data_IF_747935688382
#
_entry.id   IF_747935688382
#
_cell.length_a   1.000
_cell.length_b   1.000
_cell.length_c   1.000
_cell.angle_alpha   90.00
_cell.angle_beta   90.00
_cell.angle_gamma   90.00
#
_symmetry.space_group_name_H-M   'P 1'
#
loop_
_entity.id
_entity.type
_entity.pdbx_description
1 polymer ?
#
# COMPACT_ATOMS: atom_id res chain seq x y z
N UNK A 1 -3.31 16.02 45.63
CA UNK A 1 -4.21 15.33 45.12
C UNK A 1 -5.13 16.18 44.33
N UNK A 2 -4.32 16.47 43.25
CA UNK A 2 -5.20 16.38 41.92
C UNK A 2 -5.57 15.36 40.88
N UNK A 3 -7.16 15.32 40.99
CA UNK A 3 -7.72 14.27 40.38
C UNK A 3 -7.21 14.60 39.15
N UNK A 4 -6.83 13.16 38.38
CA UNK A 4 -6.48 12.51 36.69
C UNK A 4 -8.17 12.72 36.13
N UNK A 5 -8.64 13.55 35.05
CA UNK A 5 -9.09 13.77 34.15
C UNK A 5 -9.38 12.56 33.15
N UNK A 6 -9.84 11.27 34.10
CA UNK A 6 -10.22 10.22 32.97
C UNK A 6 -11.70 10.24 31.81
N UNK A 7 -10.90 10.93 30.58
CA UNK A 7 -11.65 10.91 29.33
C UNK A 7 -12.04 9.86 28.98
N UNK A 8 -13.02 9.44 28.83
CA UNK A 8 -13.43 7.79 28.30
C UNK A 8 -12.75 7.64 26.30
N UNK A 9 -11.96 6.61 26.61
CA UNK A 9 -11.54 5.77 25.40
C UNK A 9 -12.96 5.75 24.32
N UNK A 10 -13.55 6.59 23.17
CA UNK A 10 -14.52 6.35 22.42
C UNK A 10 -13.91 7.64 21.40
N UNK A 11 -14.31 6.21 20.00
CA UNK A 11 -13.46 6.52 18.95
C UNK A 11 -11.98 6.17 18.45
N UNK A 12 -11.63 4.72 18.31
CA UNK A 12 -10.90 4.79 17.20
C UNK A 12 -11.70 4.38 16.18
N UNK A 13 -11.41 5.02 14.91
CA UNK A 13 -11.84 4.96 13.71
C UNK A 13 -11.98 3.37 13.61
N UNK A 14 -13.08 2.79 12.87
CA UNK A 14 -13.27 1.56 12.14
C UNK A 14 -12.42 1.21 11.02
N UNK A 15 -11.30 1.03 11.02
CA UNK A 15 -10.66 1.27 9.82
C UNK A 15 -11.06 -0.14 8.68
N UNK A 16 -11.66 -0.89 9.30
CA UNK A 16 -12.25 -1.83 8.70
C UNK A 16 -13.38 -2.17 7.72
N UNK A 17 -13.93 -1.38 8.14
CA UNK A 17 -15.97 -1.31 6.78
C UNK A 17 -15.59 -2.26 5.70
N UNK A 18 -16.48 -3.28 5.77
CA UNK A 18 -16.76 -4.00 4.62
C UNK A 18 -17.00 -3.87 3.82
N UNK A 19 -16.59 -3.04 2.57
CA UNK A 19 -17.05 -3.24 1.34
C UNK A 19 -17.78 -4.15 0.68
N UNK A 20 -18.43 -4.99 0.79
CA UNK A 20 -18.89 -5.90 -0.04
C UNK A 20 -19.68 -5.70 -1.26
N UNK A 21 -19.43 -6.40 -2.16
CA UNK A 21 -19.91 -6.76 -3.28
C UNK A 21 -21.37 -6.50 -3.46
N UNK A 22 -21.68 -7.04 -2.78
CA UNK A 22 -23.50 -7.05 -2.44
C UNK A 22 -24.18 -5.60 -2.42
N UNK A 23 -23.30 -4.57 -1.67
CA UNK A 23 -24.16 -3.29 -1.55
C UNK A 23 -24.10 -2.87 -2.94
N UNK A 24 -25.19 -1.92 -3.48
CA UNK A 24 -25.45 -0.88 -4.34
C UNK A 24 -24.36 -0.07 -4.14
N UNK A 25 -24.14 0.56 -5.49
CA UNK A 25 -22.83 1.37 -6.15
C UNK A 25 -23.15 2.85 -4.99
N UNK A 26 -24.00 3.16 -4.72
CA UNK A 26 -24.30 4.08 -4.02
C UNK A 26 -23.76 4.38 -2.46
N UNK A 27 -24.44 2.70 -2.07
CA UNK A 27 -23.51 2.38 -0.66
C UNK A 27 -22.15 2.40 -0.37
N UNK A 28 -22.22 1.74 -1.80
CA UNK A 28 -20.19 1.18 -2.04
C UNK A 28 -19.60 2.68 -1.92
N UNK A 29 -20.07 3.51 -2.25
CA UNK A 29 -19.69 4.93 -2.68
C UNK A 29 -19.64 5.47 -1.20
N UNK A 30 -20.42 5.61 -0.59
CA UNK A 30 -20.41 6.12 0.72
C UNK A 30 -19.70 5.54 1.68
N UNK A 31 -19.40 4.17 1.35
CA UNK A 31 -18.88 3.63 2.43
C UNK A 31 -17.42 3.78 2.24
N UNK A 32 -17.05 3.63 1.10
CA UNK A 32 -15.37 4.41 0.86
C UNK A 32 -15.21 5.29 1.16
N UNK A 33 -16.08 6.84 0.53
CA UNK A 33 -15.73 7.70 0.74
C UNK A 33 -15.90 8.29 2.44
N UNK A 34 -16.71 7.47 3.44
CA UNK A 34 -16.40 7.60 5.01
C UNK A 34 -15.03 7.15 5.11
N UNK A 35 -14.39 5.68 4.55
CA UNK A 35 -13.31 5.45 5.48
C UNK A 35 -12.48 6.21 4.90
N UNK A 36 -12.20 7.35 4.17
CA UNK A 36 -11.36 7.81 3.97
C UNK A 36 -11.26 9.20 5.05
N UNK A 37 -12.57 9.80 5.47
CA UNK A 37 -12.70 10.97 6.18
C UNK A 37 -12.87 9.97 7.95
N UNK A 38 -12.65 8.67 8.10
CA UNK A 38 -12.55 8.27 8.92
C UNK A 38 -10.92 8.49 9.44
N UNK A 39 -10.14 8.26 8.42
CA UNK A 39 -8.45 7.59 8.74
C UNK A 39 -7.97 9.57 8.75
N UNK A 40 -9.10 10.31 8.56
CA UNK A 40 -8.39 11.90 7.95
C UNK A 40 -8.74 12.05 9.58
N UNK A 41 -9.62 11.92 10.60
CA UNK A 41 -10.44 12.25 11.42
C UNK A 41 -9.49 12.27 12.57
N UNK A 42 -8.76 11.42 12.88
CA UNK A 42 -7.73 11.31 13.63
C UNK A 42 -6.28 11.96 13.55
N UNK A 43 -6.52 13.31 13.00
CA UNK A 43 -5.16 13.97 12.70
C UNK A 43 -5.64 15.50 12.45
N UNK A 44 -5.10 16.35 12.94
CA UNK A 44 -5.20 17.98 13.14
C UNK A 44 -4.79 18.54 11.80
N UNK A 45 -5.01 19.96 11.95
CA UNK A 45 -5.15 20.50 10.80
C UNK A 45 -3.75 20.77 9.82
N UNK A 46 -2.68 20.63 11.28
CA UNK A 46 -1.25 20.88 10.97
C UNK A 46 -0.63 19.62 10.29
N UNK A 47 -1.18 18.51 10.90
CA UNK A 47 -0.75 16.68 10.64
C UNK A 47 -1.26 16.80 8.87
N UNK A 48 -2.35 16.95 8.67
CA UNK A 48 -2.94 16.89 7.19
C UNK A 48 -2.11 17.91 6.20
N UNK A 49 -1.77 18.42 6.87
CA UNK A 49 -0.69 19.75 5.68
C UNK A 49 0.89 18.92 4.95
N UNK A 50 1.10 18.48 6.17
CA UNK A 50 2.45 17.98 5.77
C UNK A 50 3.07 17.05 5.24
N UNK A 51 4.41 17.34 4.51
CA UNK A 51 4.92 16.50 3.45
C UNK A 51 6.13 16.20 3.66
N UNK A 52 6.25 14.77 3.94
CA UNK A 52 8.09 14.36 5.05
C UNK A 52 9.01 13.92 3.79
N UNK A 53 8.73 14.02 2.55
CA UNK A 53 9.31 13.53 1.49
C UNK A 53 8.58 13.76 -0.10
N UNK A 54 9.48 13.90 -0.71
CA UNK A 54 8.54 14.23 -2.49
C UNK A 54 7.96 12.83 -2.71
N UNK A 55 7.60 11.71 -2.12
CA UNK A 55 7.30 10.73 -2.37
C UNK A 55 5.34 10.47 -1.71
N UNK A 56 5.66 11.24 -0.70
CA UNK A 56 4.45 11.13 0.25
C UNK A 56 4.02 12.54 -0.24
N UNK A 57 2.58 12.44 -0.23
CA UNK A 57 1.53 13.49 -0.17
C UNK A 57 1.23 13.83 1.32
N UNK A 58 0.38 15.17 1.63
CA UNK A 58 -0.32 15.59 2.91
C UNK A 58 -1.43 14.58 2.91
N UNK A 59 -2.09 14.43 4.08
CA UNK A 59 -3.75 13.80 3.89
C UNK A 59 -4.41 14.78 3.33
N UNK A 60 -4.76 16.13 3.34
CA UNK A 60 -5.48 17.08 2.75
C UNK A 60 -5.69 16.75 1.45
N UNK A 61 -4.21 16.70 0.94
CA UNK A 61 -4.02 16.56 -0.73
C UNK A 61 -4.53 15.16 -1.38
N UNK A 62 -4.55 13.93 -0.09
CA UNK A 62 -5.06 12.67 -0.52
C UNK A 62 -6.87 12.93 -0.69
N UNK A 63 -7.34 13.57 0.44
CA UNK A 63 -8.81 13.79 0.44
C UNK A 63 -9.39 14.25 -0.82
N UNK A 64 -8.94 15.92 -0.97
CA UNK A 64 -8.87 16.47 -2.39
C UNK A 64 -8.77 16.00 -3.62
N UNK A 65 -7.78 14.70 -3.89
CA UNK A 65 -7.47 14.35 -4.88
C UNK A 65 -8.52 13.13 -5.40
N UNK A 66 -8.88 12.42 -4.11
CA UNK A 66 -10.14 11.25 -4.96
C UNK A 66 -11.48 11.84 -4.96
N UNK A 67 -11.49 13.71 -4.45
CA UNK A 67 -12.79 14.15 -4.93
C UNK A 67 -12.51 14.43 -6.31
N UNK A 68 -11.19 15.06 -6.82
CA UNK A 68 -10.62 15.65 -8.10
C UNK A 68 -10.77 14.40 -8.78
N UNK A 69 -10.84 13.18 -8.57
CA UNK A 69 -11.02 12.09 -10.02
C UNK A 69 -12.28 11.89 -9.83
N UNK A 70 -13.48 11.83 -9.36
CA UNK A 70 -15.05 11.90 -9.48
C UNK A 70 -14.98 12.75 -10.30
N UNK A 71 -14.29 14.21 -9.50
CA UNK A 71 -14.83 15.81 -10.23
C UNK A 71 -14.63 15.72 -11.76
N UNK A 72 -13.31 15.42 -12.10
CA UNK A 72 -12.47 15.06 -13.50
C UNK A 72 -12.90 14.14 -14.56
N UNK A 73 -13.42 13.34 -13.88
CA UNK A 73 -13.47 12.30 -14.79
C UNK A 73 -15.53 12.06 -15.08
N UNK A 74 -15.99 12.06 -14.23
CA UNK A 74 -17.34 12.10 -14.24
C UNK A 74 -18.22 13.16 -14.03
N UNK A 75 -18.57 14.53 -13.25
CA UNK A 75 -18.79 15.19 -12.81
C UNK A 75 -18.99 16.46 -13.57
N UNK A 76 -17.80 16.53 -14.55
CA UNK A 76 -16.80 17.69 -15.24
C UNK A 76 -17.77 17.52 -17.03
N UNK A 77 -18.36 16.19 -16.74
CA UNK A 77 -18.72 15.74 -18.57
C UNK A 77 -20.49 16.04 -18.44
N UNK A 78 -21.03 16.42 -17.05
CA UNK A 78 -22.49 16.87 -16.65
C UNK A 78 -22.73 18.59 -17.03
N UNK A 79 -23.77 18.36 -16.54
CA UNK A 79 -24.17 20.28 -15.74
C UNK A 79 -23.85 20.56 -14.96
N UNK A 80 -22.75 19.77 -13.88
CA UNK A 80 -22.28 19.84 -12.82
C UNK A 80 -21.57 21.15 -12.93
N UNK A 81 -21.74 22.23 -11.74
CA UNK A 81 -20.65 23.23 -11.32
C UNK A 81 -19.64 22.87 -10.74
N UNK A 82 -18.35 23.12 -11.19
CA UNK A 82 -17.22 23.19 -10.19
C UNK A 82 -17.29 23.39 -8.91
N UNK A 83 -16.36 22.94 -7.80
CA UNK A 83 -16.43 23.57 -6.51
C UNK A 83 -15.76 24.90 -6.62
N UNK A 84 -14.32 24.65 -7.16
CA UNK A 84 -13.57 25.66 -7.15
C UNK A 84 -12.48 25.48 -8.99
N UNK A 85 -12.71 26.57 -9.74
CA UNK A 85 -11.82 26.10 -10.84
C UNK A 85 -9.76 26.33 -10.38
N UNK A 86 -9.97 26.37 -9.31
CA UNK A 86 -8.14 26.22 -9.45
C UNK A 86 -8.04 24.49 -8.74
N UNK A 87 -9.15 23.98 -8.19
CA UNK A 87 -8.94 22.66 -7.77
C UNK A 87 -8.22 21.49 -8.91
N UNK A 88 -8.69 21.94 -10.10
CA UNK A 88 -8.07 20.78 -11.29
C UNK A 88 -6.77 21.03 -11.22
N UNK A 89 -6.02 21.85 -11.19
CA UNK A 89 -4.40 22.47 -11.13
C UNK A 89 -4.08 21.59 -9.88
N UNK A 90 -4.55 21.81 -9.00
CA UNK A 90 -4.12 21.31 -7.39
C UNK A 90 -3.97 20.08 -7.41
N UNK A 91 -5.07 19.71 -7.60
CA UNK A 91 -5.27 18.15 -7.63
C UNK A 91 -5.25 16.94 -8.11
N UNK A 92 -4.73 17.75 -9.54
CA UNK A 92 -4.55 16.24 -10.63
C UNK A 92 -2.96 16.37 -10.46
N UNK A 93 -2.82 14.68 -10.38
CA UNK A 93 -2.11 14.15 -9.63
C UNK A 93 -0.88 13.73 -10.98
N UNK A 94 -1.09 13.64 -11.94
CA UNK A 94 -0.41 13.15 -13.24
C UNK A 94 -0.89 13.14 -14.12
N UNK A 95 -2.16 13.30 -14.60
CA UNK A 95 -2.94 12.86 -16.22
C UNK A 95 -2.46 14.13 -17.07
N UNK A 96 -1.56 14.18 -17.63
CA UNK A 96 -1.14 14.66 -18.59
C UNK A 96 -2.45 15.34 -19.54
N UNK A 97 -3.32 14.89 -20.20
CA UNK A 97 -4.01 15.44 -21.03
C UNK A 97 -5.17 15.84 -20.36
N UNK A 98 -5.40 15.69 -18.69
CA UNK A 98 -6.11 16.36 -17.84
C UNK A 98 -5.47 18.09 -18.14
N UNK A 99 -4.32 18.27 -17.85
CA UNK A 99 -3.80 19.70 -17.78
C UNK A 99 -2.70 19.81 -16.75
N UNK A 100 -2.24 21.01 -17.09
CA UNK A 100 -1.13 21.14 -15.74
C UNK A 100 -1.81 20.92 -14.32
N UNK A 101 -0.36 21.14 -13.58
CA UNK A 101 -0.61 20.53 -12.29
C UNK A 101 0.51 21.01 -11.35
N UNK A 102 -0.21 21.12 -9.95
CA UNK A 102 1.24 21.37 -9.08
C UNK A 102 2.33 20.64 -8.72
N UNK A 103 3.27 20.95 -8.65
CA UNK A 103 4.38 20.02 -8.77
C UNK A 103 4.16 19.06 -7.13
N UNK A 104 4.33 17.84 -7.63
CA UNK A 104 3.94 16.95 -6.61
C UNK A 104 5.04 17.28 -5.37
N UNK A 105 6.29 17.32 -5.95
CA UNK A 105 7.50 17.56 -4.89
C UNK A 105 7.19 19.59 -3.48
N UNK A 106 6.21 19.71 -4.11
CA UNK A 106 5.84 21.32 -3.50
C UNK A 106 4.35 21.03 -2.77
N UNK A 107 3.43 19.62 -2.67
CA UNK A 107 2.02 19.28 -2.26
C UNK A 107 2.50 19.89 -0.80
N UNK A 108 2.74 19.98 -0.34
CA UNK A 108 3.18 20.34 1.24
C UNK A 108 3.74 22.08 1.24
N UNK A 109 3.43 22.52 0.34
CA UNK A 109 3.77 24.15 0.19
C UNK A 109 1.90 24.60 0.32
N UNK A 110 1.38 23.72 0.02
CA UNK A 110 -0.70 24.37 -0.16
C UNK A 110 -0.77 24.66 1.09
N UNK A 111 -0.69 25.77 1.70
CA UNK A 111 -1.48 25.81 3.39
C UNK A 111 -2.78 26.18 3.26
N UNK A 112 -3.22 26.51 1.52
CA UNK A 112 -4.46 26.43 0.86
C UNK A 112 -4.75 25.74 -0.07
N UNK A 113 -5.90 25.15 -0.50
CA UNK A 113 -7.07 25.11 0.45
C UNK A 113 -7.08 24.22 1.88
N UNK A 114 -7.50 25.00 2.89
CA UNK A 114 -7.41 24.43 4.03
C UNK A 114 -8.38 22.85 4.72
N UNK A 115 -7.90 22.32 5.29
CA UNK A 115 -8.68 20.67 5.68
C UNK A 115 -10.09 20.91 5.50
N UNK A 116 -10.60 22.14 6.43
CA UNK A 116 -12.18 22.70 6.14
C UNK A 116 -12.36 23.07 4.80
N UNK A 117 -11.58 23.43 3.70
CA UNK A 117 -12.06 23.90 2.36
C UNK A 117 -12.02 22.51 1.65
N UNK A 118 -11.38 21.55 1.61
CA UNK A 118 -11.07 20.62 1.63
C UNK A 118 -12.59 19.32 1.67
N UNK A 119 -12.88 19.42 3.38
CA UNK A 119 -14.04 18.57 3.71
C UNK A 119 -15.24 19.42 2.89
N UNK A 120 -15.53 20.66 2.62
CA UNK A 120 -16.58 20.75 2.11
C UNK A 120 -16.16 20.92 0.92
N UNK A 121 -15.34 20.68 -0.35
CA UNK A 121 -15.34 19.63 -1.52
C UNK A 121 -15.34 18.97 -1.69
N UNK A 122 -15.31 17.37 -0.51
CA UNK A 122 -15.46 16.60 -0.64
C UNK A 122 -16.94 16.73 -0.65
N UNK A 123 -17.79 17.08 0.22
CA UNK A 123 -19.24 17.33 0.57
C UNK A 123 -19.85 17.62 -0.67
N UNK A 124 -19.25 18.67 -1.61
CA UNK A 124 -19.66 19.09 -2.89
C UNK A 124 -19.62 17.87 -3.79
N UNK A 125 -18.66 17.64 -4.24
CA UNK A 125 -18.40 15.92 -4.55
C UNK A 125 -19.19 14.72 -4.31
N UNK A 126 -19.83 14.46 -3.21
CA UNK A 126 -20.29 13.68 -2.76
C UNK A 126 -21.90 14.04 -3.12
N UNK A 127 -22.36 14.78 -2.53
CA UNK A 127 -23.97 15.33 -3.19
C UNK A 127 -23.75 15.05 -4.73
N UNK A 128 -23.39 15.77 -5.27
CA UNK A 128 -22.92 15.54 -6.71
C UNK A 128 -22.98 14.18 -7.58
N UNK A 129 -22.39 13.24 -6.78
CA UNK A 129 -22.07 12.10 -7.47
C UNK A 129 -22.84 11.01 -6.41
N UNK A 130 -23.98 11.46 -5.18
CA UNK A 130 -25.01 10.32 -5.47
C UNK A 130 -26.06 11.00 -5.70
N UNK A 131 -26.15 11.67 -5.88
CA UNK A 131 -27.62 11.98 -6.78
C UNK A 131 -27.59 11.72 -8.48
N UNK A 132 -25.97 11.46 -9.19
CA UNK A 132 -26.08 11.16 -10.13
C UNK A 132 -26.05 9.22 -10.23
N UNK A 133 -25.58 8.65 -9.12
CA UNK A 133 -25.87 7.56 -8.56
C UNK A 133 -27.00 6.54 -8.35
N UNK A 134 -28.14 7.79 -8.20
CA UNK A 134 -29.50 7.21 -7.96
C UNK A 134 -29.64 6.78 -9.30
N UNK A 135 -29.84 7.08 -10.49
CA UNK A 135 -30.24 6.47 -12.08
C UNK A 135 -28.19 6.35 -13.03
N UNK A 136 -27.81 6.29 -12.04
CA UNK A 136 -26.37 5.73 -13.19
C UNK A 136 -26.57 5.64 -14.32
N UNK A 137 -25.84 6.47 -15.46
CA UNK A 137 -25.97 5.81 -16.64
C UNK A 137 -24.57 5.16 -16.56
N UNK A 138 -25.04 3.72 -17.56
CA UNK A 138 -24.06 2.56 -17.67
C UNK A 138 -22.64 2.67 -18.09
N UNK A 139 -22.41 4.12 -18.75
CA UNK A 139 -21.46 4.66 -19.47
C UNK A 139 -20.23 4.99 -18.38
N UNK A 140 -20.90 5.25 -16.87
CA UNK A 140 -20.17 6.02 -16.01
C UNK A 140 -19.92 4.97 -15.09
N UNK A 141 -20.85 3.93 -15.14
CA UNK A 141 -20.30 2.54 -13.58
C UNK A 141 -18.70 2.37 -13.51
N UNK A 142 -18.12 2.03 -14.90
CA UNK A 142 -16.83 1.61 -15.16
C UNK A 142 -15.71 2.25 -14.24
N UNK A 143 -15.77 4.07 -14.62
CA UNK A 143 -15.58 5.07 -14.20
C UNK A 143 -15.54 5.24 -12.56
N UNK A 144 -16.87 5.09 -12.21
CA UNK A 144 -17.11 5.24 -10.46
C UNK A 144 -16.72 4.10 -9.88
N UNK A 145 -16.47 2.76 -10.40
CA UNK A 145 -15.50 1.92 -10.02
C UNK A 145 -13.91 1.72 -9.83
N UNK A 146 -13.24 2.00 -10.89
CA UNK A 146 -12.32 2.44 -10.76
C UNK A 146 -11.89 3.61 -10.04
N UNK A 147 -12.66 4.74 -9.84
CA UNK A 147 -12.84 5.80 -8.67
C UNK A 147 -12.52 5.41 -7.54
N UNK A 148 -13.31 4.47 -6.98
CA UNK A 148 -13.66 3.78 -5.92
C UNK A 148 -12.20 3.03 -5.29
N UNK A 149 -12.15 2.55 -6.55
CA UNK A 149 -10.55 1.73 -6.18
C UNK A 149 -9.66 2.56 -6.08
N UNK A 150 -9.40 3.22 -6.81
CA UNK A 150 -8.78 4.91 -6.47
C UNK A 150 -8.31 5.66 -5.55
N UNK A 151 -9.47 6.03 -4.78
CA UNK A 151 -9.52 6.12 -3.27
C UNK A 151 -8.92 5.30 -2.62
N UNK A 152 -9.37 4.16 -3.14
CA UNK A 152 -8.67 2.93 -1.40
C UNK A 152 -7.44 3.02 -1.83
N UNK A 153 -6.83 3.08 -2.73
CA UNK A 153 -5.22 3.00 -2.87
C UNK A 153 -4.97 4.38 -2.14
N UNK A 154 -5.44 5.61 -2.19
CA UNK A 154 -5.02 6.38 -1.89
C UNK A 154 -5.52 6.39 -0.21
N UNK A 155 -6.39 5.40 0.72
CA UNK A 155 -6.11 4.93 1.84
C UNK A 155 -5.39 4.88 2.35
N UNK A 156 -4.68 3.66 1.38
CA UNK A 156 -3.44 3.12 1.83
C UNK A 156 -2.71 4.28 1.73
N UNK A 157 -2.04 5.06 0.90
CA UNK A 157 -1.22 6.14 0.96
C UNK A 157 -0.99 7.22 1.98
N UNK A 158 -2.70 7.47 2.50
CA UNK A 158 -2.19 8.40 3.46
C UNK A 158 -2.10 7.48 4.89
N UNK A 159 -2.24 6.52 4.97
CA UNK A 159 -1.46 6.04 6.42
C UNK A 159 -0.22 5.59 5.87
N UNK A 160 0.51 5.18 5.22
CA UNK A 160 1.52 5.29 5.06
C UNK A 160 2.64 6.50 5.07
N UNK A 161 1.93 7.91 4.32
CA UNK A 161 2.12 9.04 4.36
C UNK A 161 2.42 9.31 5.82
N UNK A 162 1.64 9.58 6.77
CA UNK A 162 1.52 9.99 7.64
C UNK A 162 2.24 9.07 8.95
N UNK A 163 2.46 8.08 8.62
CA UNK A 163 3.37 7.06 8.92
C UNK A 163 4.73 7.51 9.04
N UNK A 164 4.99 8.22 8.06
CA UNK A 164 6.63 8.53 7.38
C UNK A 164 6.50 10.06 8.47
N UNK A 165 5.47 10.80 8.09
CA UNK A 165 5.49 12.23 8.65
C UNK A 165 5.86 12.00 10.13
N UNK A 166 5.17 10.89 11.14
CA UNK A 166 5.25 10.95 12.36
C UNK A 166 6.15 10.32 12.79
N UNK A 167 6.86 9.37 11.86
CA UNK A 167 8.06 9.24 12.34
C UNK A 167 9.68 9.99 12.18
N UNK A 168 9.15 11.00 11.28
CA UNK A 168 10.43 12.32 11.55
C UNK A 168 10.02 13.46 12.56
N UNK A 169 8.66 13.44 13.45
CA UNK A 169 8.83 14.09 14.37
C UNK A 169 9.57 13.77 15.84
N UNK A 170 10.38 14.29 16.61
CA UNK A 170 11.21 13.53 17.33
C UNK A 170 10.45 13.52 18.34
N UNK A 171 9.41 13.67 18.46
CA UNK A 171 8.49 13.33 20.47
C UNK A 171 7.92 11.75 19.60
N UNK A 172 7.91 11.44 18.59
CA UNK A 172 7.46 10.08 18.02
C UNK A 172 6.20 10.20 17.98
N UNK A 173 4.96 11.15 17.60
CA UNK A 173 3.85 10.58 17.81
C UNK A 173 3.26 9.60 17.32
N UNK A 174 2.03 8.82 17.93
CA UNK A 174 1.20 7.79 17.59
C UNK A 174 -0.44 8.30 16.63
N UNK A 175 -0.18 7.85 15.46
CA UNK A 175 -1.80 7.80 14.69
C UNK A 175 -2.95 6.87 15.29
N UNK A 176 -2.59 5.54 16.15
CA UNK A 176 -3.25 5.54 16.96
C UNK A 176 -2.84 4.55 18.49
N UNK A 177 -2.71 5.36 19.70
CA UNK A 177 -1.37 4.77 20.23
C UNK A 177 -2.22 3.21 21.27
N UNK A 178 -1.01 2.90 21.04
CA UNK A 178 -1.07 1.45 21.72
C UNK A 178 -0.19 0.96 22.80
N UNK A 179 -0.41 0.39 24.15
CA UNK A 179 0.49 -0.16 24.96
C UNK A 179 1.91 -1.27 23.74
N UNK A 180 2.30 -1.69 24.74
CA UNK A 180 3.33 -2.53 23.71
C UNK A 180 2.68 -4.16 23.93
N UNK A 181 2.85 -4.98 23.20
CA UNK A 181 2.28 -6.24 22.73
C UNK A 181 3.80 -7.38 23.24
N UNK A 182 2.91 -8.57 24.15
CA UNK A 182 4.16 -9.54 24.24
C UNK A 182 4.99 -9.96 23.35
N UNK A 183 5.94 -10.37 23.28
CA UNK A 183 6.87 -11.15 22.08
C UNK A 183 5.80 -12.14 21.56
N UNK A 184 5.58 -12.95 20.70
CA UNK A 184 4.80 -13.75 20.05
C UNK A 184 5.86 -14.84 19.62
N UNK A 185 5.11 -16.61 19.50
CA UNK A 185 6.69 -17.41 19.32
C UNK A 185 6.15 -17.09 18.07
N UNK A 186 7.16 -17.89 17.52
CA UNK A 186 8.04 -17.70 15.62
C UNK A 186 7.25 -18.93 15.03
N UNK A 187 6.55 -19.01 14.03
CA UNK A 187 6.16 -20.17 13.25
C UNK A 187 7.68 -20.52 13.01
N UNK A 188 7.86 -21.98 12.87
CA UNK A 188 9.42 -22.49 12.26
C UNK A 188 8.59 -22.14 10.46
N UNK A 189 9.86 -22.10 9.79
CA UNK A 189 9.83 -21.85 8.36
C UNK A 189 9.98 -23.28 7.79
N UNK A 190 9.02 -23.69 6.48
CA UNK A 190 8.78 -24.91 6.48
C UNK A 190 8.59 -24.07 4.50
N UNK A 191 8.96 -25.30 3.99
CA UNK A 191 9.11 -25.15 2.53
C UNK A 191 7.16 -26.05 2.07
N UNK A 192 6.59 -24.84 1.01
CA UNK A 192 5.75 -26.00 0.43
C UNK A 192 6.54 -26.03 -1.34
N UNK A 193 6.22 -27.24 -1.98
CA UNK A 193 7.08 -27.16 -3.27
C UNK A 193 5.47 -27.12 -4.32
N UNK A 194 5.84 -26.50 -5.33
CA UNK A 194 5.11 -26.41 -6.33
C UNK A 194 5.74 -27.40 -7.71
N UNK A 195 5.09 -28.33 -8.33
CA UNK A 195 5.91 -28.92 -10.09
C UNK A 195 6.04 -28.34 -10.71
N UNK A 196 5.69 -26.77 -11.06
CA UNK A 196 5.78 -25.86 -11.75
C UNK A 196 4.50 -26.50 -12.93
N UNK A 197 5.05 -25.80 -14.23
CA UNK A 197 4.51 -26.64 -15.67
C UNK A 197 3.88 -25.81 -16.28
N UNK A 198 2.88 -25.97 -17.08
CA UNK A 198 2.53 -24.21 -18.04
C UNK A 198 1.17 -24.11 -16.88
N UNK A 199 1.31 -22.88 -16.40
CA UNK A 199 -0.14 -21.96 -15.93
C UNK A 199 -0.47 -21.08 -16.62
N UNK A 200 -1.72 -20.88 -16.28
CA UNK A 200 -1.82 -18.93 -16.77
C UNK A 200 -2.15 -18.15 -15.18
N UNK A 201 -1.50 -16.93 -15.76
CA UNK A 201 -1.68 -15.66 -14.29
C UNK A 201 -2.62 -14.64 -15.23
N UNK A 202 -3.13 -13.73 -14.43
CA UNK A 202 -3.84 -12.27 -14.87
C UNK A 202 -5.29 -12.43 -14.54
N UNK A 203 -6.01 -11.76 -14.76
CA UNK A 203 -7.27 -11.70 -14.38
C UNK A 203 -8.41 -12.61 -15.77
N UNK A 204 -9.14 -13.14 -15.18
CA UNK A 204 -9.85 -13.52 -16.52
C UNK A 204 -11.79 -13.42 -15.65
N UNK A 205 -11.91 -12.97 -14.64
CA UNK A 205 -13.35 -12.74 -13.96
C UNK A 205 -13.97 -11.65 -14.69
N UNK A 206 -15.42 -11.33 -13.96
CA UNK A 206 -16.58 -9.99 -14.89
C UNK A 206 -16.27 -9.65 -13.32
N UNK A 207 -15.96 -9.48 -12.54
CA UNK A 207 -15.59 -8.41 -11.30
C UNK A 207 -14.41 -7.44 -11.94
N UNK A 208 -14.44 -6.36 -11.06
CA UNK A 208 -13.25 -5.52 -11.19
C UNK A 208 -12.20 -5.37 -10.91
N UNK A 209 -11.10 -5.22 -12.08
CA UNK A 209 -9.60 -5.50 -11.99
C UNK A 209 -8.72 -4.16 -12.60
N UNK A 210 -7.94 -4.04 -12.48
CA UNK A 210 -7.02 -2.65 -12.72
C UNK A 210 -6.78 -3.25 -14.27
N UNK A 211 -6.18 -2.50 -15.34
CA UNK A 211 -5.89 -2.94 -16.38
C UNK A 211 -4.51 -3.70 -16.37
N UNK A 212 -3.83 -2.97 -15.63
CA UNK A 212 -2.52 -4.15 -15.73
C UNK A 212 -2.73 -5.39 -15.30
N UNK A 213 -3.71 -5.88 -14.36
CA UNK A 213 -3.89 -7.22 -14.04
C UNK A 213 -4.31 -8.06 -15.27
N UNK A 214 -4.32 -7.54 -16.43
CA UNK A 214 -4.53 -8.80 -17.63
C UNK A 214 -3.72 -7.98 -18.95
N UNK A 215 -3.99 -8.48 -19.88
CA UNK A 215 -5.17 -10.20 -19.85
C UNK A 215 -4.43 -11.38 -19.58
N UNK A 216 -5.08 -12.32 -18.90
CA UNK A 216 -4.73 -13.51 -18.50
C UNK A 216 -4.00 -14.50 -19.78
N UNK A 217 -2.81 -14.75 -19.35
CA UNK A 217 -2.06 -15.32 -20.40
C UNK A 217 -1.44 -16.80 -19.85
N UNK A 218 -0.80 -17.46 -20.85
CA UNK A 218 0.46 -18.51 -20.04
C UNK A 218 1.29 -17.88 -19.99
N UNK A 219 1.84 -19.06 -19.00
CA UNK A 219 3.45 -18.54 -18.49
C UNK A 219 3.98 -20.17 -17.86
N UNK A 220 5.34 -20.62 -18.15
CA UNK A 220 5.93 -21.76 -18.25
C UNK A 220 5.89 -21.38 -16.36
N UNK A 221 6.32 -22.23 -15.47
CA UNK A 221 7.44 -22.50 -14.09
C UNK A 221 7.54 -23.34 -14.05
N UNK A 222 9.22 -23.45 -13.62
CA UNK A 222 9.85 -24.52 -13.34
C UNK A 222 9.52 -25.09 -12.17
N UNK A 223 9.67 -25.99 -11.43
CA UNK A 223 9.57 -26.64 -10.07
C UNK A 223 10.44 -25.68 -9.12
N UNK A 224 9.33 -25.28 -8.00
CA UNK A 224 9.99 -24.43 -6.89
C UNK A 224 9.30 -24.63 -5.77
N UNK A 225 10.04 -24.42 -4.74
CA UNK A 225 9.18 -24.07 -3.05
C UNK A 225 9.38 -22.48 -3.12
N UNK A 226 8.47 -22.67 -1.48
CA UNK A 226 8.10 -21.20 -1.64
C UNK A 226 8.41 -21.47 0.33
N UNK A 227 8.50 -20.23 0.57
CA UNK A 227 8.59 -20.31 2.34
C UNK A 227 7.02 -20.25 2.67
N UNK A 228 6.43 -21.06 3.68
CA UNK A 228 5.08 -21.35 4.50
C UNK A 228 4.88 -19.82 5.10
N UNK A 229 5.63 -18.78 5.51
CA UNK A 229 4.88 -17.80 5.84
C UNK A 229 6.09 -16.37 5.26
N UNK A 230 6.02 -15.05 5.10
CA UNK A 230 7.30 -14.50 5.55
C UNK A 230 8.33 -14.25 6.81
N UNK A 231 9.26 -13.92 6.06
CA UNK A 231 10.75 -13.34 6.91
C UNK A 231 10.12 -12.39 8.08
N UNK A 232 10.36 -13.02 9.21
CA UNK A 232 10.60 -12.05 10.38
C UNK A 232 11.27 -11.16 10.64
N UNK A 233 10.82 -10.43 11.70
CA UNK A 233 12.02 -9.32 12.29
C UNK A 233 13.47 -10.37 13.03
N UNK A 234 13.02 -11.29 13.57
CA UNK A 234 14.22 -11.91 14.21
C UNK A 234 15.09 -12.71 12.96
N UNK A 235 14.56 -13.18 12.39
CA UNK A 235 15.46 -13.33 10.92
C UNK A 235 15.97 -12.55 10.17
N UNK A 236 15.86 -10.91 10.29
CA UNK A 236 15.99 -9.71 9.90
C UNK A 236 17.02 -9.50 10.43
N UNK A 237 17.00 -9.38 11.77
CA UNK A 237 18.03 -9.39 12.98
C UNK A 237 19.72 -9.92 12.78
N UNK A 238 19.47 -11.40 12.66
CA UNK A 238 20.53 -12.36 11.64
C UNK A 238 20.61 -11.56 11.04
N UNK A 239 20.37 -11.48 9.68
CA UNK A 239 21.16 -10.93 9.07
C UNK A 239 22.01 -9.34 8.76
N UNK A 240 21.43 -8.75 9.43
CA UNK A 240 22.27 -7.54 10.39
C UNK A 240 23.08 -7.54 10.95
N UNK A 241 23.07 -9.17 12.16
CA UNK A 241 24.20 -9.11 13.14
C UNK A 241 25.43 -9.78 12.30
N UNK A 242 25.10 -10.58 11.39
CA UNK A 242 26.09 -10.96 10.05
C UNK A 242 26.80 -9.87 9.09
N UNK A 243 26.59 -9.27 9.32
CA UNK A 243 27.08 -8.13 8.40
C UNK A 243 26.64 -7.65 7.23
N UNK A 244 24.98 -7.85 7.25
CA UNK A 244 24.41 -8.16 5.98
C UNK A 244 24.11 -6.84 5.12
N UNK A 245 24.22 -5.25 5.87
CA UNK A 245 24.25 -4.55 5.09
C UNK A 245 25.89 -3.51 5.10
N UNK A 246 26.77 -4.60 5.32
CA UNK A 246 28.33 -4.44 5.27
C UNK A 246 28.49 -5.65 4.25
N UNK A 247 28.33 -6.51 3.92
CA UNK A 247 28.66 -7.68 3.16
C UNK A 247 28.10 -6.90 1.73
N UNK A 248 28.98 -6.17 0.72
CA UNK A 248 28.54 -6.28 -0.79
C UNK A 248 27.95 -7.47 -1.42
N UNK A 249 28.64 -8.73 -1.22
CA UNK A 249 28.26 -9.67 -2.24
C UNK A 249 26.64 -10.05 -1.93
N UNK A 250 26.02 -9.77 -0.77
CA UNK A 250 24.38 -10.14 -1.11
C UNK A 250 23.61 -8.90 -2.15
N UNK A 251 24.38 -7.84 -2.32
CA UNK A 251 23.59 -6.82 -3.32
C UNK A 251 23.82 -6.81 -5.12
N UNK A 252 22.78 -6.35 -5.06
CA UNK A 252 22.63 -5.80 -6.51
C UNK A 252 23.98 -4.69 -6.68
N UNK A 253 24.36 -4.23 -7.58
CA UNK A 253 25.51 -2.88 -7.73
C UNK A 253 24.27 -1.77 -7.33
N UNK A 254 23.01 -1.85 -7.83
CA UNK A 254 22.67 -0.14 -7.63
C UNK A 254 21.89 -0.10 -6.19
N UNK A 255 21.51 -1.71 -5.38
CA UNK A 255 21.05 -1.54 -4.23
C UNK A 255 22.40 -1.11 -3.40
N UNK A 256 23.50 -2.01 -3.55
CA UNK A 256 24.95 -1.53 -2.47
C UNK A 256 24.93 -0.12 -2.59
N UNK A 257 25.27 0.65 -4.37
CA UNK A 257 25.84 1.98 -4.11
C UNK A 257 24.12 2.78 -3.81
N UNK A 258 23.25 2.32 -3.30
CA UNK A 258 22.11 3.31 -2.72
C UNK A 258 22.49 3.00 -0.72
N UNK A 259 22.63 1.63 -0.47
CA UNK A 259 22.60 1.27 0.87
C UNK A 259 23.89 2.50 1.81
N UNK A 260 25.27 2.54 0.86
CA UNK A 260 26.40 3.33 0.97
C UNK A 260 25.83 4.51 0.70
N UNK A 261 25.15 5.42 -0.24
CA UNK A 261 24.92 6.73 -0.05
C UNK A 261 23.68 7.64 0.97
N UNK A 262 23.02 6.44 1.15
CA UNK A 262 22.00 6.64 2.02
C UNK A 262 22.28 5.71 3.92
N UNK A 263 23.23 5.25 3.97
CA UNK A 263 23.28 5.35 4.97
C UNK A 263 22.73 4.00 5.56
N UNK A 264 21.85 2.81 5.10
CA UNK A 264 20.91 2.11 5.44
C UNK A 264 21.53 1.15 6.19
N UNK A 265 21.14 0.79 7.53
CA UNK A 265 21.99 -0.14 8.88
C UNK A 265 21.16 -1.02 9.22
N UNK A 266 19.93 -0.78 8.99
CA UNK A 266 18.42 -1.79 9.43
C UNK A 266 17.33 -0.96 8.21
N UNK A 267 15.86 -1.93 8.61
CA UNK A 267 14.79 -1.84 7.99
C UNK A 267 14.03 -0.35 8.44
N UNK A 268 13.17 0.77 7.46
CA UNK A 268 12.88 2.08 7.74
C UNK A 268 12.16 2.24 9.22
N UNK A 269 12.10 3.09 9.88
CA UNK A 269 11.81 3.04 10.99
C UNK A 269 12.26 2.26 12.65
N UNK A 270 12.96 1.72 12.22
CA UNK A 270 13.83 0.94 13.13
C UNK A 270 14.88 1.93 14.01
N UNK A 271 15.08 1.73 15.17
CA UNK A 271 15.95 3.04 15.97
C UNK A 271 16.70 2.18 17.32
N UNK A 272 17.74 2.31 17.22
CA UNK A 272 18.61 1.36 17.95
C UNK A 272 18.65 2.84 19.39
N UNK A 273 18.88 1.83 20.51
CA UNK A 273 18.69 2.27 21.91
C UNK A 273 19.34 1.35 23.01
N UNK A 274 19.13 1.30 24.16
CA UNK A 274 20.00 0.89 24.69
C UNK A 274 19.01 -0.44 25.42
N UNK A 275 17.65 -0.18 25.30
CA UNK A 275 17.35 -1.72 24.99
C UNK A 275 17.29 -2.81 23.89
N UNK A 276 17.85 -2.00 22.54
CA UNK A 276 17.79 -2.97 21.41
C UNK A 276 16.89 -1.72 20.58
N UNK A 277 16.59 -2.78 19.67
CA UNK A 277 16.17 -2.32 18.83
C UNK A 277 14.44 -2.28 18.85
N UNK A 278 13.77 -1.06 18.29
CA UNK A 278 12.42 0.08 18.43
C UNK A 278 12.14 -0.19 16.83
N UNK A 279 11.02 -0.20 16.51
CA UNK A 279 10.06 0.49 15.39
C UNK A 279 9.28 1.17 15.73
N UNK A 280 8.88 1.93 14.54
CA UNK A 280 8.25 3.29 14.72
C UNK A 280 7.15 2.90 14.20
N UNK A 281 5.39 2.58 14.81
CA UNK A 281 4.61 2.07 14.10
C UNK A 281 3.04 2.91 13.87
N UNK A 282 2.35 3.22 12.94
CA UNK A 282 1.20 4.02 13.62
C UNK A 282 0.82 4.00 14.54
N UNK A 283 0.97 2.73 15.89
CA UNK A 283 0.16 2.71 16.84
C UNK A 283 1.61 3.11 18.32
N UNK A 284 2.60 3.72 17.35
CA UNK A 284 3.64 4.07 18.19
C UNK A 284 4.90 3.54 18.08
N UNK A 285 5.83 3.88 19.10
CA UNK A 285 7.27 3.24 19.21
C UNK A 285 7.26 1.94 20.11
N UNK A 286 7.67 0.89 19.31
CA UNK A 286 7.54 -0.16 20.42
C UNK A 286 8.57 -1.07 20.12
N UNK A 287 9.22 -2.10 20.79
CA UNK A 287 10.21 -2.94 20.82
C UNK A 287 9.79 -3.95 19.49
N UNK A 288 10.93 -3.81 18.78
CA UNK A 288 10.87 -4.95 17.25
C UNK A 288 10.31 -6.43 17.45
N UNK A 289 8.99 -6.94 17.15
CA UNK A 289 8.74 -8.49 17.83
C UNK A 289 9.61 -9.24 16.67
N UNK A 290 10.23 -10.09 17.28
CA UNK A 290 10.96 -11.24 16.31
C UNK A 290 10.17 -12.04 15.89
N UNK A 291 9.03 -12.56 16.08
CA UNK A 291 7.70 -13.44 15.17
C UNK A 291 7.01 -12.54 14.42
N UNK A 292 7.23 -11.09 14.46
CA UNK A 292 6.08 -9.84 13.28
C UNK A 292 7.30 -10.24 11.96
N UNK A 293 6.58 -10.31 10.83
CA UNK A 293 6.94 -10.26 9.27
C UNK A 293 7.92 -8.73 9.83
N UNK A 294 9.28 -8.76 8.78
CA UNK A 294 9.52 -7.26 8.40
C UNK A 294 9.00 -6.92 7.83
N UNK A 295 9.26 -5.13 7.76
CA UNK A 295 8.45 -4.58 6.96
C UNK A 295 9.35 -3.03 7.11
N UNK A 296 8.80 -2.68 5.69
CA UNK A 296 9.31 -1.46 5.30
C UNK A 296 10.68 -1.47 5.04
N UNK A 297 11.08 -2.68 4.13
CA UNK A 297 12.18 -2.71 3.28
C UNK A 297 12.04 -2.37 1.67
N UNK A 298 13.36 -1.87 1.23
CA UNK A 298 13.35 -2.37 -0.28
C UNK A 298 13.62 -3.44 -0.83
N UNK A 299 13.22 -3.14 -2.23
CA UNK A 299 13.22 -4.16 -3.17
C UNK A 299 14.81 -4.92 -3.01
N UNK A 300 15.70 -3.80 -3.23
CA UNK A 300 17.06 -4.58 -2.60
C UNK A 300 18.06 -4.94 -1.15
N UNK A 301 17.03 -4.37 -0.12
CA UNK A 301 17.42 -5.28 0.93
C UNK A 301 16.54 -6.46 0.84
N UNK A 302 15.64 -6.51 0.18
CA UNK A 302 14.53 -8.06 0.20
C UNK A 302 15.97 -9.01 -0.63
N UNK A 303 15.90 -8.51 -1.83
CA UNK A 303 16.88 -9.28 -2.66
C UNK A 303 18.04 -10.06 -2.26
N UNK A 304 18.45 -8.86 -1.08
CA UNK A 304 19.66 -8.94 -0.51
C UNK A 304 19.92 -9.89 0.72
N UNK A 305 18.80 -10.16 1.29
CA UNK A 305 18.34 -10.89 2.59
C UNK A 305 18.29 -12.15 1.96
N UNK A 306 17.01 -12.39 0.67
CA UNK A 306 17.11 -13.65 -0.36
C UNK A 306 18.16 -14.03 -0.82
N UNK A 307 19.05 -13.60 -0.75
CA UNK A 307 20.60 -14.27 -1.33
C UNK A 307 21.69 -14.49 -0.27
N UNK A 308 21.75 -14.02 1.02
CA UNK A 308 22.25 -14.35 1.71
C UNK A 308 21.45 -15.83 3.04
N UNK A 309 19.83 -16.02 3.03
CA UNK A 309 19.79 -17.07 2.99
C UNK A 309 19.65 -18.30 2.16
N UNK A 310 20.49 -17.82 1.08
CA UNK A 310 20.42 -19.07 0.22
C UNK A 310 19.44 -19.34 -0.42
N UNK A 311 18.65 -18.29 -0.80
CA UNK A 311 17.19 -18.53 -1.89
C UNK A 311 17.46 -16.96 -2.90
N UNK A 312 16.32 -16.47 -3.35
CA UNK A 312 15.48 -15.46 -4.18
C UNK A 312 14.45 -15.23 -3.32
N UNK A 313 14.01 -13.95 -4.05
CA UNK A 313 12.55 -13.70 -4.57
C UNK A 313 11.86 -14.85 -5.63
N UNK A 314 10.61 -14.79 -5.27
CA UNK A 314 9.85 -15.09 -5.90
C UNK A 314 9.35 -14.50 -7.31
N UNK A 315 9.02 -15.24 -8.65
CA UNK A 315 8.60 -14.33 -9.52
C UNK A 315 7.12 -14.18 -9.04
N UNK A 316 6.19 -13.09 -9.71
CA UNK A 316 5.45 -12.91 -9.73
C UNK A 316 3.91 -14.08 -9.93
N UNK A 317 4.12 -14.49 -10.70
CA UNK A 317 4.30 -15.76 -11.67
C UNK A 317 3.76 -16.73 -10.05
N UNK A 318 4.92 -17.38 -9.82
CA UNK A 318 4.68 -18.22 -8.99
C UNK A 318 4.31 -17.80 -7.43
N UNK A 319 4.27 -16.58 -7.07
CA UNK A 319 3.31 -15.98 -6.10
C UNK A 319 2.03 -15.90 -6.41
N UNK A 320 1.69 -15.78 -7.51
CA UNK A 320 0.07 -15.84 -8.07
C UNK A 320 -0.89 -17.15 -8.03
N UNK A 321 0.21 -18.27 -8.69
CA UNK A 321 -0.10 -19.62 -7.98
C UNK A 321 -0.26 -20.09 -6.82
N UNK A 322 0.71 -19.52 -6.12
CA UNK A 322 1.07 -20.26 -4.41
C UNK A 322 -0.52 -18.89 -4.03
N UNK A 323 -0.59 -18.06 -4.23
CA UNK A 323 -1.87 -17.33 -3.36
C UNK A 323 -3.43 -17.70 -4.12
N UNK A 324 -3.21 -18.77 -5.11
CA UNK A 324 -4.17 -19.58 -5.31
C UNK A 324 -4.57 -20.71 -4.58
N UNK A 325 -3.49 -21.21 -3.85
CA UNK A 325 -3.43 -22.17 -3.26
C UNK A 325 -4.35 -22.30 -1.54
N UNK A 326 -4.86 -21.12 -1.19
CA UNK A 326 -4.69 -20.21 0.20
C UNK A 326 -6.12 -19.38 -0.14
N UNK A 327 -6.96 -19.91 0.79
CA UNK A 327 -8.06 -19.07 1.31
C UNK A 327 -7.84 -18.21 2.37
N UNK A 328 -7.32 -16.99 2.02
CA UNK A 328 -6.95 -15.88 3.33
C UNK A 328 -7.49 -14.76 2.83
N UNK A 329 -8.18 -13.69 3.53
CA UNK A 329 -9.31 -12.52 3.46
C UNK A 329 -8.04 -11.42 4.41
N UNK A 330 -8.20 -10.45 3.96
CA UNK A 330 -7.68 -9.37 4.38
C UNK A 330 -8.62 -9.00 6.13
N UNK A 331 -8.00 -9.01 6.78
CA UNK A 331 -8.27 -8.94 8.39
C UNK A 331 -8.20 -7.28 9.03
N UNK A 332 -7.16 -7.09 8.26
CA UNK A 332 -6.73 -5.09 8.66
C UNK A 332 -6.55 -4.86 10.01
N UNK A 333 -4.77 -4.08 9.97
CA UNK A 333 -4.08 -3.85 11.01
C UNK A 333 -3.66 -2.39 10.92
N UNK A 334 -2.94 -1.82 11.82
CA UNK A 334 -2.05 -1.04 11.73
C UNK A 334 -0.42 -1.29 11.85
N UNK A 335 -0.06 -2.51 11.92
CA UNK A 335 1.03 -3.23 11.75
C UNK A 335 0.73 -4.74 11.76
N UNK A 336 1.81 -5.41 10.87
CA UNK A 336 1.90 -6.71 10.43
C UNK A 336 1.43 -7.41 11.97
N UNK A 337 0.85 -8.93 11.19
CA UNK A 337 0.70 -9.91 12.74
C UNK A 337 1.86 -10.98 12.54
N UNK A 338 2.43 -11.37 13.20
CA UNK A 338 2.92 -12.87 13.10
C UNK A 338 2.45 -13.78 12.33
N UNK A 339 2.74 -14.71 12.32
CA UNK A 339 2.24 -16.10 11.38
C UNK A 339 1.40 -16.76 12.28
N UNK A 340 0.41 -17.62 12.43
CA UNK A 340 -0.38 -18.27 13.25
C UNK A 340 -0.39 -19.66 12.88
N UNK A 341 0.23 -20.13 11.58
CA UNK A 341 0.13 -21.33 11.37
C UNK A 341 1.21 -22.16 10.34
N UNK A 342 1.79 -22.96 10.71
CA UNK A 342 2.75 -23.96 9.93
C UNK A 342 2.85 -24.18 8.24
N UNK A 343 1.29 -24.06 8.08
CA UNK A 343 1.03 -24.01 6.03
C UNK A 343 1.28 -22.61 5.60
N UNK A 344 1.64 -22.99 4.51
CA UNK A 344 1.32 -21.73 3.71
C UNK A 344 0.13 -20.76 4.31
N UNK A 345 0.53 -18.89 4.87
CA UNK A 345 -0.06 -18.48 5.35
C UNK A 345 0.46 -16.90 5.07
N UNK A 346 -0.32 -16.05 5.01
CA UNK A 346 0.46 -14.94 4.98
C UNK A 346 0.45 -14.31 3.94
N UNK A 347 -0.01 -15.27 2.67
CA UNK A 347 -0.16 -14.46 1.64
C UNK A 347 -1.06 -13.30 1.53
N UNK A 348 -2.15 -12.92 1.59
CA UNK A 348 -2.75 -12.22 1.48
C UNK A 348 -2.76 -11.03 2.66
N UNK A 349 -2.27 -9.64 3.11
CA UNK A 349 -2.50 -8.81 4.21
C UNK A 349 -1.96 -8.84 5.26
N UNK A 350 -0.89 -8.83 5.32
CA UNK A 350 0.43 -8.37 6.26
C UNK A 350 1.47 -7.43 5.62
N UNK A 351 2.14 -7.91 4.92
CA UNK A 351 2.95 -6.51 3.83
C UNK A 351 2.55 -6.87 2.64
N UNK A 352 2.81 -5.99 1.34
CA UNK A 352 3.61 -6.26 -0.02
C UNK A 352 4.71 -6.88 -0.47
N UNK A 353 4.56 -8.18 -0.79
CA UNK A 353 5.58 -8.51 -0.93
C UNK A 353 5.98 -8.70 -1.97
N UNK A 354 7.80 -8.38 -2.14
CA UNK A 354 8.13 -8.08 -3.25
C UNK A 354 8.51 -9.22 -3.96
N UNK A 355 8.40 -9.48 -5.42
CA UNK A 355 8.82 -10.17 -6.02
C UNK A 355 9.93 -9.69 -7.00
N UNK A 356 10.68 -11.00 -7.64
CA UNK A 356 12.02 -10.79 -8.95
C UNK A 356 11.18 -10.21 -9.87
N UNK A 357 9.93 -9.84 -10.28
CA UNK A 357 8.93 -9.68 -11.60
C UNK A 357 9.25 -7.82 -11.59
N UNK A 358 10.35 -7.39 -12.76
CA UNK A 358 9.63 -5.85 -13.31
C UNK A 358 8.77 -5.60 -13.14
N UNK A 359 7.88 -4.38 -13.48
CA UNK A 359 6.55 -4.02 -13.50
C UNK A 359 6.14 -3.88 -14.89
N UNK A 360 6.19 -4.89 -15.55
CA UNK A 360 6.08 -4.81 -17.48
C UNK A 360 4.55 -5.00 -17.81
N UNK A 361 4.17 -4.52 -18.80
CA UNK A 361 2.93 -5.22 -19.24
C UNK A 361 2.88 -6.70 -19.66
N UNK A 362 1.84 -6.75 -19.24
CA UNK A 362 1.41 -8.35 -19.92
C UNK A 362 1.43 -8.68 -21.38
N UNK A 363 1.49 -9.90 -21.57
CA UNK A 363 1.23 -9.90 -23.49
C UNK A 363 -0.18 -9.44 -23.38
N UNK A 364 0.08 -8.43 -24.82
CA UNK A 364 -1.20 -8.35 -24.87
C UNK A 364 -2.15 -7.44 -24.28
N UNK A 365 -1.42 -6.11 -23.02
CA UNK A 365 -2.07 -5.14 -22.50
C UNK A 365 -2.09 -4.16 -23.28
N UNK A 366 -2.89 -3.54 -23.48
CA UNK A 366 -3.59 -2.15 -24.02
C UNK A 366 -3.96 -1.39 -23.34
N UNK A 367 -3.51 -0.07 -22.67
CA UNK A 367 -4.46 0.77 -22.06
C UNK A 367 -5.54 1.44 -23.05
N UNK A 368 -6.24 1.84 -21.84
CA UNK A 368 -7.50 2.60 -22.45
C UNK A 368 -6.86 3.77 -23.78
N UNK A 369 -7.62 3.95 -24.62
CA UNK A 369 -7.53 5.08 -25.20
C UNK A 369 -7.91 6.54 -25.12
N UNK A 370 -8.83 6.84 -23.83
CA UNK A 370 -8.97 7.76 -22.90
C UNK A 370 -8.16 8.12 -21.91
N UNK A 371 -7.97 9.59 -21.22
CA UNK A 371 -6.95 9.79 -19.82
C UNK A 371 -6.72 8.79 -19.52
N UNK A 372 -7.85 7.82 -18.87
CA UNK A 372 -7.55 6.73 -17.30
C UNK A 372 -6.93 5.76 -18.21
N UNK A 373 -6.37 6.04 -19.81
CA UNK A 373 -5.60 4.71 -20.14
C UNK A 373 -3.87 5.24 -19.40
N UNK A 374 -3.73 6.54 -18.71
CA UNK A 374 -2.72 7.10 -18.21
C UNK A 374 -2.50 6.40 -16.96
N UNK A 375 -4.00 5.32 -16.78
CA UNK A 375 -3.80 5.09 -15.18
C UNK A 375 -2.03 4.49 -15.11
N UNK A 376 -2.09 3.47 -15.43
CA UNK A 376 -1.20 2.67 -14.80
C UNK A 376 0.38 2.10 -15.91
N UNK A 377 -0.32 2.30 -17.42
CA UNK A 377 0.51 1.84 -18.64
C UNK A 377 2.00 2.68 -18.67
N UNK A 378 2.02 3.70 -18.72
CA UNK A 378 2.99 4.67 -18.57
C UNK A 378 4.26 4.62 -17.26
N UNK A 379 3.73 3.40 -16.40
CA UNK A 379 4.78 3.68 -15.03
C UNK A 379 5.52 2.63 -15.40
N UNK A 380 4.97 1.61 -16.15
CA UNK A 380 5.69 0.15 -16.94
C UNK A 380 7.59 0.20 -17.05
N UNK A 381 7.71 1.00 -16.71
CA UNK A 381 9.43 1.09 -16.72
C UNK A 381 10.39 1.48 -15.11
N UNK A 382 11.45 0.72 -14.64
CA UNK A 382 11.98 1.33 -13.47
C UNK A 382 11.60 0.71 -12.29
N UNK A 383 10.33 -0.39 -12.27
CA UNK A 383 9.74 -0.24 -11.04
C UNK A 383 9.65 -1.89 -10.82
N UNK A 384 9.45 -2.22 -9.79
CA UNK A 384 9.11 -3.91 -9.42
C UNK A 384 7.77 -4.09 -8.85
N UNK A 385 7.52 -5.21 -9.04
CA UNK A 385 6.11 -5.84 -8.55
C UNK A 385 6.44 -5.97 -7.21
N UNK A 386 4.92 -5.88 -6.75
CA UNK A 386 4.81 -6.60 -4.87
C UNK A 386 3.38 -7.07 -5.02
N UNK A 387 3.00 -7.93 -4.15
CA UNK A 387 1.92 -9.09 -3.88
C UNK A 387 1.39 -9.00 -2.76
N UNK A 388 0.35 -9.10 -2.56
CA UNK A 388 -0.51 -9.43 -1.48
C UNK A 388 -1.73 -8.71 -1.12
N UNK A 389 -0.98 -7.22 -0.78
CA UNK A 389 -2.04 -6.41 0.29
C UNK A 389 -0.67 -6.51 1.31
N UNK A 390 -0.81 -5.55 1.57
CA UNK A 390 -0.68 -4.95 3.17
C UNK A 390 -1.53 -5.27 4.54
N UNK A 391 -1.08 -4.80 5.79
CA UNK A 391 -2.25 -4.60 6.83
C UNK A 391 -3.10 -3.88 6.88
N UNK A 392 -2.68 -2.82 5.65
CA UNK A 392 -3.26 -1.49 6.11
C UNK A 392 -4.23 -0.91 4.56
N UNK A 393 -3.84 -1.94 3.94
CA UNK A 393 -4.95 -2.54 2.52
C UNK A 393 -6.45 -2.51 2.71
N UNK A 394 -7.42 -1.89 2.60
CA UNK A 394 -8.67 -1.90 2.82
C UNK A 394 -9.27 -2.69 2.30
N UNK A 395 -10.05 -3.43 3.57
CA UNK A 395 -10.67 -5.05 3.00
C UNK A 395 -11.64 -5.05 1.84
N UNK A 396 -11.25 -6.15 0.71
CA UNK A 396 -11.74 -6.20 -0.67
C UNK A 396 -11.09 -5.44 -1.77
N UNK A 397 -10.30 -4.48 -1.22
CA UNK A 397 -9.29 -3.91 -2.07
C UNK A 397 -7.98 -5.39 -2.73
N UNK A 398 -7.60 -6.20 -1.88
CA UNK A 398 -6.63 -7.21 -2.29
C UNK A 398 -7.06 -7.98 -3.31
N UNK A 399 -6.52 -8.52 -4.28
CA UNK A 399 -7.23 -9.51 -5.48
C UNK A 399 -5.69 -10.51 -5.45
N UNK A 400 -6.02 -11.72 -5.64
CA UNK A 400 -4.68 -12.74 -5.94
C UNK A 400 -4.26 -12.20 -7.26
N UNK A 401 -4.44 -11.77 -8.26
CA UNK A 401 -3.87 -10.92 -9.42
C UNK A 401 -3.53 -9.62 -9.54
N UNK A 402 -3.58 -9.02 -8.07
CA UNK A 402 -3.55 -7.57 -7.85
C UNK A 402 -2.02 -7.15 -8.16
N UNK A 403 -1.35 -6.42 -8.81
CA UNK A 403 0.03 -6.08 -9.03
C UNK A 403 0.54 -4.62 -8.54
N UNK A 404 0.94 -4.76 -7.52
CA UNK A 404 1.14 -3.06 -7.19
C UNK A 404 2.42 -2.81 -7.86
N UNK A 405 3.20 -2.25 -7.13
CA UNK A 405 4.84 -1.48 -7.97
C UNK A 405 5.06 -0.37 -7.03
N UNK A 406 6.20 -0.30 -7.24
CA UNK A 406 7.63 0.77 -6.59
C UNK A 406 8.82 0.91 -7.29
N UNK A 407 8.86 1.80 -7.20
CA UNK A 407 10.80 1.57 -7.29
C UNK A 407 11.30 1.19 -6.26
N UNK A 408 12.70 0.36 -6.95
CA UNK A 408 13.65 -0.70 -5.99
C UNK A 408 13.97 -0.09 -4.67
N UNK A 409 13.97 1.35 -4.42
CA UNK A 409 14.68 1.87 -3.54
C UNK A 409 13.51 2.49 -2.30
N UNK A 410 11.92 2.29 -2.57
CA UNK A 410 11.06 2.47 -1.83
C UNK A 410 10.81 1.78 -0.84
N UNK A 411 10.95 2.54 0.70
CA UNK A 411 10.98 2.15 2.33
C UNK A 411 9.73 2.09 2.87
N UNK A 412 8.97 3.11 2.74
CA UNK A 412 7.57 3.95 3.43
C UNK A 412 6.52 3.07 3.22
N UNK A 413 6.95 2.33 2.15
CA UNK A 413 5.15 1.36 1.72
C UNK A 413 5.46 -0.10 2.85
N UNK A 414 4.48 -0.11 3.30
CA UNK A 414 4.10 -1.59 3.95
C UNK A 414 4.76 -2.66 3.04
N UNK A 415 5.74 -2.89 2.83
CA UNK A 415 6.67 -3.78 1.94
C UNK A 415 7.66 -4.50 2.53
N UNK A 416 7.48 -6.42 2.57
CA UNK A 416 8.38 -7.05 2.89
C UNK A 416 8.83 -7.96 1.80
N UNK A 417 9.16 -9.38 2.66
CA UNK A 417 9.55 -10.35 1.55
C UNK A 417 9.31 -11.56 1.90
N UNK A 418 8.57 -12.76 0.89
CA UNK A 418 8.90 -14.01 1.19
C UNK A 418 9.96 -15.10 0.62
N UNK A 419 10.67 -15.84 0.65
CA UNK A 419 11.94 -16.67 0.31
C UNK A 419 10.87 -17.51 -0.99
N UNK A 420 11.80 -18.11 -2.21
CA UNK A 420 11.56 -18.88 -2.81
C UNK A 420 12.94 -19.74 -3.17
N UNK A 421 12.85 -20.57 -3.78
CA UNK A 421 14.27 -21.61 -4.12
C UNK A 421 13.80 -22.43 -4.84
N UNK A 422 14.71 -22.89 -6.37
CA UNK A 422 14.39 -24.12 -7.27
C UNK A 422 14.39 -25.57 -6.18
N UNK A 423 13.55 -26.21 -7.04
CA UNK A 423 13.74 -27.78 -6.62
C UNK A 423 14.42 -28.57 -7.41
#
# INVERSE_FOLDING_TARGET
MMLADHRPTENVPDVHRIVGADLGLADRYRAVRHHTEDLAAALSDEDQLVQSMPDASPTKWHLAHSSWFFEAFILAQTDYVPFDPQFNYLFNSYYEAVGDRHPRAARGLLTRPSASDVRRYRQHVDASMLALLEDCPEHYRAVVELGLHHEQQHQELLLMDIKHAFSENPIAPAYTPRPDRPPATTVPLEWTIFDGGLVEIGHAGDGFAFDNEGPRHKVWLEPFRMANRLVTNGEWLAFMTSGGYADPAFWLSDGWATVQREAWAAPLYWREGDEGWRVFTLEGLHPVDPAAPVCHVSYYEADAYARWAGGRLPREAEWEIAAHRVHEHLAGALHPRHAMASTLSQMIGEVWQWTASPYAAYPGFRPADDPTGEYNGKFMSGQMVLRGGACITPVGHSRQTYRNFFPPTARWAFSGLRIATDV
#
